data_IF_504920762596
#
_entry.id   IF_504920762596
#
_cell.length_a   1.000
_cell.length_b   1.000
_cell.length_c   1.000
_cell.angle_alpha   90.00
_cell.angle_beta   90.00
_cell.angle_gamma   90.00
#
_symmetry.space_group_name_H-M   'P 1'
#
loop_
_entity.id
_entity.type
_entity.pdbx_description
1 polymer ?
#
# COMPACT_ATOMS: atom_id res chain seq x y z
N UNK A 1 -0.85 15.18 8.64
CA UNK A 1 0.65 14.66 8.44
C UNK A 1 0.38 12.75 8.40
N UNK A 2 -0.19 11.98 9.56
CA UNK A 2 -0.42 10.83 9.17
C UNK A 2 -1.47 10.29 7.88
N UNK A 3 -2.81 11.12 7.97
CA UNK A 3 -3.47 11.16 7.28
C UNK A 3 -3.01 10.63 5.65
N UNK A 4 -1.73 12.13 5.94
CA UNK A 4 -1.63 12.33 4.06
C UNK A 4 -0.65 11.43 3.51
N UNK A 5 0.17 10.27 4.53
CA UNK A 5 0.73 9.16 3.92
C UNK A 5 -0.31 8.31 3.39
N UNK A 6 -1.31 8.13 3.80
CA UNK A 6 -2.61 7.29 3.88
C UNK A 6 -3.27 7.27 2.72
N UNK A 7 -3.36 9.08 1.83
CA UNK A 7 -3.98 9.37 0.54
C UNK A 7 -2.81 9.61 -0.42
N UNK A 8 -1.26 9.34 -0.01
CA UNK A 8 -0.32 8.55 -0.98
C UNK A 8 -0.60 7.73 -1.48
N UNK A 9 -0.97 6.88 -0.33
CA UNK A 9 -0.90 4.70 -0.70
C UNK A 9 -2.26 5.30 -1.93
N UNK A 10 -3.46 5.52 -1.73
CA UNK A 10 -4.67 5.80 -2.71
C UNK A 10 -4.21 6.66 -3.72
N UNK A 11 -3.29 7.65 -4.04
CA UNK A 11 -3.28 8.50 -5.23
C UNK A 11 -1.77 7.65 -6.37
N UNK A 12 -1.16 6.90 -5.30
CA UNK A 12 0.34 6.51 -5.83
C UNK A 12 0.05 4.41 -6.19
N UNK A 13 -0.90 4.08 -5.35
CA UNK A 13 -0.98 2.51 -5.60
C UNK A 13 -2.10 2.46 -6.06
N UNK A 14 -3.44 3.42 -6.15
CA UNK A 14 -4.79 2.85 -6.53
C UNK A 14 -5.31 3.78 -8.10
N UNK A 15 -4.91 5.54 -7.39
CA UNK A 15 -5.60 6.11 -8.43
C UNK A 15 -5.01 5.92 -10.10
N UNK A 16 -3.45 5.55 -9.81
CA UNK A 16 -2.98 5.62 -11.42
C UNK A 16 -3.10 4.30 -12.09
N UNK A 17 -3.67 4.54 -12.90
CA UNK A 17 -3.59 2.78 -13.82
C UNK A 17 -2.75 2.16 -13.72
N UNK A 18 -1.59 2.00 -13.21
CA UNK A 18 -0.35 1.24 -13.62
C UNK A 18 0.76 0.89 -12.72
N UNK A 19 0.50 0.58 -11.05
CA UNK A 19 1.51 -0.20 -10.47
C UNK A 19 1.74 -1.83 -10.27
N UNK A 20 2.32 -1.88 -10.51
CA UNK A 20 2.17 -3.91 -9.83
C UNK A 20 2.54 -4.32 -8.46
N UNK A 21 2.10 -2.94 -7.57
CA UNK A 21 1.73 -3.47 -6.25
C UNK A 21 0.61 -4.32 -5.95
N UNK A 22 -0.47 -3.75 -6.54
CA UNK A 22 -1.56 -4.53 -6.31
C UNK A 22 -1.27 -6.28 -7.21
N UNK A 23 -1.01 -6.38 -8.23
CA UNK A 23 0.02 -7.77 -8.69
C UNK A 23 0.22 -8.52 -7.45
N UNK A 24 1.62 -7.29 -6.60
CA UNK A 24 2.12 -8.40 -5.65
C UNK A 24 1.13 -8.74 -4.87
N UNK A 25 0.50 -8.13 -4.29
CA UNK A 25 -0.64 -8.47 -3.40
C UNK A 25 -1.53 -9.31 -3.57
N UNK A 26 -2.13 -9.99 -4.90
CA UNK A 26 -2.31 -11.17 -5.90
C UNK A 26 -1.88 -11.88 -5.11
N UNK A 27 0.02 -12.01 -5.37
CA UNK A 27 0.59 -13.02 -5.65
C UNK A 27 0.96 -13.49 -4.22
N UNK A 28 1.05 -12.35 -3.24
CA UNK A 28 1.23 -12.73 -1.28
C UNK A 28 -0.38 -13.37 -0.82
N UNK A 29 -1.65 -13.28 -1.62
CA UNK A 29 -2.97 -14.07 -1.22
C UNK A 29 -3.23 -15.15 -2.23
N UNK A 30 -2.88 -15.59 -3.04
CA UNK A 30 -2.89 -16.71 -3.55
C UNK A 30 -4.13 -16.64 -4.76
N UNK A 31 -4.51 -15.26 -5.30
CA UNK A 31 -5.68 -15.32 -5.49
C UNK A 31 -6.28 -13.96 -5.46
N UNK A 32 -7.30 -13.29 -5.63
CA UNK A 32 -8.07 -12.58 -5.43
C UNK A 32 -7.98 -11.56 -4.17
N UNK A 33 -7.60 -10.54 -4.30
CA UNK A 33 -7.35 -9.32 -3.30
C UNK A 33 -8.12 -8.09 -3.14
N UNK A 34 -9.10 -7.72 -1.99
CA UNK A 34 -9.68 -6.92 -2.46
C UNK A 34 -9.42 -5.66 -1.46
N UNK A 35 -8.68 -6.25 -0.78
CA UNK A 35 -8.13 -5.06 1.03
C UNK A 35 -6.56 -4.62 0.75
N UNK A 36 -7.09 -3.49 -0.37
CA UNK A 36 -5.81 -2.95 -0.27
C UNK A 36 -5.28 -1.89 0.41
N UNK A 37 -6.12 -1.59 1.13
CA UNK A 37 -5.79 -0.26 2.61
C UNK A 37 -5.63 -0.87 3.42
N UNK A 38 -5.82 -2.25 3.90
CA UNK A 38 -4.75 -2.79 4.98
C UNK A 38 -3.71 -3.42 4.67
N UNK A 39 -3.33 -3.37 3.20
CA UNK A 39 -1.66 -3.30 3.09
C UNK A 39 -1.02 -2.15 3.27
N UNK A 40 -1.18 -0.93 3.00
CA UNK A 40 -0.57 0.44 2.85
C UNK A 40 -0.54 0.62 4.26
N UNK A 41 -1.45 0.16 5.23
CA UNK A 41 -0.92 0.18 7.16
C UNK A 41 0.26 -0.64 7.02
N UNK A 42 0.29 -1.86 6.58
CA UNK A 42 1.66 -2.98 6.55
C UNK A 42 2.70 -2.32 6.13
N UNK A 43 2.99 -1.73 5.25
CA UNK A 43 3.79 -0.86 4.43
C UNK A 43 4.12 0.03 5.41
N UNK A 44 3.33 1.19 5.96
CA UNK A 44 3.48 1.88 6.91
C UNK A 44 4.37 1.72 8.40
N UNK A 45 3.97 0.37 8.82
CA UNK A 45 5.01 -0.17 10.10
C UNK A 45 6.29 -0.74 9.62
N UNK A 46 6.68 -0.61 8.38
CA UNK A 46 7.92 -0.73 8.12
C UNK A 46 9.10 0.10 7.79
N UNK A 47 8.29 1.40 8.39
CA UNK A 47 8.90 2.55 7.33
C UNK A 47 8.87 3.16 6.64
N UNK A 48 9.56 4.73 5.85
CA UNK A 48 9.52 5.24 4.78
C UNK A 48 10.41 4.52 3.43
N UNK A 49 11.63 4.14 3.54
CA UNK A 49 12.41 3.28 2.93
C UNK A 49 12.01 2.24 2.52
N UNK A 50 11.56 1.48 3.53
CA UNK A 50 10.97 0.31 2.95
C UNK A 50 9.88 0.44 1.83
N UNK A 51 8.67 1.63 2.79
CA UNK A 51 7.86 1.80 1.64
C UNK A 51 7.96 2.19 0.38
N UNK A 52 9.10 3.50 0.38
CA UNK A 52 9.36 3.93 -1.29
C UNK A 52 10.02 2.82 -2.17
N UNK A 53 10.88 2.28 -1.74
CA UNK A 53 11.77 0.59 -2.15
C UNK A 53 10.28 0.08 -2.69
N UNK A 54 9.87 -0.59 -1.70
CA UNK A 54 8.60 -1.34 -2.68
C UNK A 54 7.71 -0.55 -3.65
N UNK A 55 7.40 0.42 -3.72
CA UNK A 55 7.02 1.16 -4.59
C UNK A 55 7.38 1.27 -5.79
N UNK A 56 8.84 1.40 -5.88
CA UNK A 56 9.77 1.02 -6.70
C UNK A 56 9.38 0.09 -7.64
N UNK A 57 9.60 -0.84 -6.78
CA UNK A 57 10.26 -2.36 -7.16
C UNK A 57 8.92 -3.12 -6.05
N UNK A 58 8.24 -3.59 -6.49
CA UNK A 58 7.05 -4.79 -5.43
C UNK A 58 7.69 -5.61 -5.31
N UNK A 59 8.27 -6.32 -5.81
CA UNK A 59 9.37 -7.83 -5.62
C UNK A 59 10.25 -7.32 -4.35
N UNK A 60 10.98 -6.06 -3.99
CA UNK A 60 11.50 -6.16 -2.86
C UNK A 60 10.49 -6.55 -1.41
N UNK A 61 9.27 -6.56 -1.50
CA UNK A 61 8.32 -7.34 -0.58
C UNK A 61 8.78 -8.63 -0.02
N UNK A 62 9.56 -9.53 -0.67
CA UNK A 62 10.11 -10.42 0.08
C UNK A 62 11.29 -10.43 0.85
N UNK A 63 12.10 -9.15 0.92
CA UNK A 63 12.93 -8.98 2.30
C UNK A 63 11.67 -8.97 3.47
N UNK A 64 10.20 -8.45 3.49
CA UNK A 64 9.61 -8.48 4.33
C UNK A 64 9.04 -9.77 4.96
N UNK A 65 9.56 -10.81 4.36
CA UNK A 65 8.48 -12.35 4.47
C UNK A 65 7.23 -11.96 4.69
N UNK A 66 6.56 -11.04 3.55
CA UNK A 66 4.88 -11.52 3.99
C UNK A 66 4.31 -12.25 4.00
N UNK A 67 3.25 -12.56 4.62
CA UNK A 67 2.32 -13.73 4.61
C UNK A 67 1.10 -13.30 4.50
N UNK A 68 0.40 -14.96 3.67
CA UNK A 68 -0.88 -14.89 3.32
C UNK A 68 -1.91 -14.20 4.31
N UNK A 69 -2.68 -13.90 4.16
CA UNK A 69 -3.51 -12.87 5.05
C UNK A 69 -2.95 -12.38 6.73
N UNK A 70 -1.68 -12.01 6.80
CA UNK A 70 -0.95 -11.03 7.75
C UNK A 70 -0.74 -9.67 7.44
N UNK A 71 -0.93 -8.96 5.99
CA UNK A 71 -0.50 -8.11 5.64
C UNK A 71 -1.10 -7.08 5.53
N UNK A 72 -2.73 -6.89 6.47
CA UNK A 72 -3.86 -6.33 6.61
C UNK A 72 -3.72 -5.26 7.94
N UNK A 73 -2.98 -4.31 8.03
CA UNK A 73 -3.35 -3.46 9.44
C UNK A 73 -4.28 -2.54 8.75
N UNK A 74 -5.65 -2.22 8.43
CA UNK A 74 -6.28 -1.28 8.76
C UNK A 74 -6.14 -0.09 9.79
N UNK A 75 -6.09 -0.37 10.92
CA UNK A 75 -5.92 0.18 12.02
C UNK A 75 -4.91 1.08 12.21
N UNK A 76 -4.08 1.15 11.79
CA UNK A 76 -2.88 2.01 11.33
C UNK A 76 -3.29 3.27 10.74
N UNK A 77 -4.38 2.96 10.01
CA UNK A 77 -4.59 4.21 9.13
C UNK A 77 -5.45 4.95 9.82
N UNK A 78 -6.24 4.53 11.00
CA UNK A 78 -7.25 5.20 11.60
C UNK A 78 -6.54 5.69 12.83
N UNK A 79 -5.65 5.35 12.96
CA UNK A 79 -4.88 5.37 14.28
C UNK A 79 -4.82 7.36 14.73
N UNK A 80 -4.20 7.68 13.76
CA UNK A 80 -3.53 9.21 14.04
C UNK A 80 -5.70 10.03 13.67
N UNK A 81 -6.18 9.57 12.98
CA UNK A 81 -7.65 10.53 12.40
C UNK A 81 -8.32 9.80 14.22
N UNK A 82 -8.48 8.88 14.79
CA UNK A 82 -9.16 8.65 15.75
C UNK A 82 -8.08 9.48 17.02
N UNK A 83 -7.15 9.90 16.93
CA UNK A 83 -6.78 10.28 18.14
C UNK A 83 -6.95 11.95 18.24
N UNK A 84 -6.61 12.51 17.02
CA UNK A 84 -7.11 13.58 16.73
C UNK A 84 -8.41 14.06 17.30
N UNK A 85 -9.46 13.34 16.55
CA UNK A 85 -11.26 13.37 17.01
C UNK A 85 -11.13 13.34 18.41
N UNK A 86 -10.63 12.16 18.88
CA UNK A 86 -10.94 12.02 20.21
C UNK A 86 -10.05 13.09 21.44
N UNK A 87 -8.89 13.89 21.15
CA UNK A 87 -8.57 15.01 21.69
C UNK A 87 -9.63 16.01 21.12
N UNK A 88 -9.97 16.54 20.51
CA UNK A 88 -10.23 17.38 19.82
C UNK A 88 -12.29 17.82 20.03
N UNK A 89 -12.63 16.40 20.18
CA UNK A 89 -14.06 16.31 20.66
C UNK A 89 -14.82 16.54 19.32
N UNK A 90 -14.35 16.60 17.96
CA UNK A 90 -14.95 16.67 17.07
C UNK A 90 -15.48 14.83 16.41
N UNK A 91 -16.57 15.50 15.68
CA UNK A 91 -17.04 14.29 15.18
C UNK A 91 -16.37 14.12 13.39
N UNK A 92 -16.61 13.08 12.92
CA UNK A 92 -16.25 12.95 11.38
C UNK A 92 -16.40 13.65 10.57
N UNK A 93 -17.54 14.11 10.59
CA UNK A 93 -17.94 14.59 9.22
C UNK A 93 -16.98 16.27 9.80
N UNK A 94 -16.84 16.72 10.85
CA UNK A 94 -15.99 17.97 11.17
C UNK A 94 -14.75 17.82 10.48
N UNK A 95 -13.98 16.52 11.16
CA UNK A 95 -12.66 16.00 10.56
C UNK A 95 -12.75 15.89 9.59
N UNK A 96 -13.28 16.12 8.33
CA UNK A 96 -13.54 15.74 6.79
C UNK A 96 -13.42 17.26 5.82
N UNK A 97 -14.15 18.26 6.89
CA UNK A 97 -14.11 19.37 6.62
C UNK A 97 -12.41 19.99 7.16
N UNK A 98 -11.68 19.85 7.86
CA UNK A 98 -10.56 20.07 8.32
C UNK A 98 -9.65 19.26 7.38
N UNK A 99 -9.78 18.71 7.36
CA UNK A 99 -9.26 17.34 6.28
C UNK A 99 -8.76 17.63 4.65
N UNK A 100 -10.25 18.01 3.84
CA UNK A 100 -10.09 18.75 2.57
C UNK A 100 -9.51 20.17 3.00
N UNK A 101 -9.57 20.73 3.81
CA UNK A 101 -8.88 22.41 4.11
C UNK A 101 -7.72 22.13 3.88
N UNK A 102 -6.80 21.47 4.26
CA UNK A 102 -5.75 21.15 4.21
C UNK A 102 -5.09 20.58 3.30
N UNK A 103 -6.18 19.71 2.78
CA UNK A 103 -5.51 18.98 1.25
C UNK A 103 -5.74 20.20 0.05
N UNK A 104 -5.22 20.49 -0.85
CA UNK A 104 -4.60 20.95 -1.81
C UNK A 104 -3.73 20.39 -2.77
N UNK A 105 -4.26 20.52 -4.33
CA UNK A 105 -3.62 19.87 -5.34
C UNK A 105 -1.91 20.23 -5.70
N UNK A 106 -1.41 21.34 -5.13
CA UNK A 106 0.01 21.83 -5.22
C UNK A 106 1.03 20.75 -4.44
N UNK A 107 0.60 20.35 -3.30
CA UNK A 107 1.22 19.52 -2.59
C UNK A 107 0.88 18.31 -2.98
N UNK A 108 -0.27 17.99 -3.95
CA UNK A 108 -0.22 16.63 -4.62
C UNK A 108 0.90 16.42 -5.33
N UNK A 109 1.10 17.60 -6.38
CA UNK A 109 1.65 17.68 -7.56
C UNK A 109 3.34 17.62 -7.04
N UNK A 110 3.99 18.27 -6.06
CA UNK A 110 5.33 18.15 -5.15
C UNK A 110 5.34 16.52 -4.76
N UNK A 111 4.46 15.99 -4.02
CA UNK A 111 4.40 14.76 -3.86
C UNK A 111 4.55 14.11 -5.23
N UNK A 112 3.93 13.94 -6.24
CA UNK A 112 3.82 13.31 -7.24
C UNK A 112 5.12 12.90 -8.16
N UNK A 113 5.51 14.53 -8.63
CA UNK A 113 7.28 14.63 -8.25
C UNK A 113 8.35 13.72 -8.00
N UNK A 114 7.93 13.60 -6.44
CA UNK A 114 9.24 13.64 -5.42
C UNK A 114 9.18 11.50 -5.37
N UNK A 115 8.57 10.92 -6.16
CA UNK A 115 8.16 9.37 -6.04
C UNK A 115 8.83 8.90 -7.30
N UNK A 116 9.48 8.12 -7.08
CA UNK A 116 9.66 6.95 -8.58
C UNK A 116 9.01 5.97 -8.25
N UNK A 117 8.24 5.98 -9.39
CA UNK A 117 6.98 4.92 -9.87
C UNK A 117 7.38 3.87 -10.89
N UNK A 118 7.11 2.59 -10.48
CA UNK A 118 7.02 2.06 -11.63
C UNK A 118 5.99 2.09 -12.96
N UNK A 119 6.41 2.64 -14.23
CA UNK A 119 5.49 2.86 -15.62
C UNK A 119 5.23 1.87 -16.13
N UNK A 120 5.18 0.75 -15.76
CA UNK A 120 4.41 -0.66 -15.95
C UNK A 120 2.89 -0.89 -15.63
N UNK A 121 2.19 -0.77 -16.66
CA UNK A 121 0.79 -0.88 -16.72
C UNK A 121 0.12 -2.18 -15.95
N UNK A 122 -0.58 -1.85 -14.90
CA UNK A 122 -1.18 -2.97 -14.48
C UNK A 122 -2.16 -4.05 -15.32
N UNK A 123 -2.24 -5.22 -15.37
CA UNK A 123 -2.99 -6.38 -16.13
C UNK A 123 -3.81 -7.11 -15.00
N UNK A 124 -5.37 -6.73 -15.06
CA UNK A 124 -5.75 -7.37 -14.26
C UNK A 124 -6.44 -9.22 -14.17
N UNK A 125 -5.55 -9.39 -15.59
CA UNK A 125 -5.81 -10.99 -16.36
C UNK A 125 -4.45 -11.63 -15.87
N UNK A 126 -3.45 -11.15 -15.58
CA UNK A 126 -2.38 -11.59 -15.01
C UNK A 126 -2.55 -13.06 -13.91
N UNK A 127 -2.27 -14.04 -14.63
CA UNK A 127 -2.19 -15.54 -14.23
C UNK A 127 -1.01 -15.41 -12.51
N UNK A 128 -1.02 -16.52 -11.54
CA UNK A 128 -0.14 -16.61 -10.50
C UNK A 128 1.01 -17.11 -10.78
N UNK A 129 1.25 -17.69 -12.06
CA UNK A 129 2.65 -18.29 -13.03
C UNK A 129 2.95 -16.61 -13.73
N UNK A 130 2.35 -16.25 -14.05
CA UNK A 130 3.15 -14.83 -14.74
C UNK A 130 3.32 -14.04 -13.44
N UNK A 131 2.87 -13.82 -12.57
CA UNK A 131 3.21 -13.11 -11.08
C UNK A 131 3.83 -13.74 -10.71
N UNK A 132 4.62 -14.81 -10.61
CA UNK A 132 5.92 -15.43 -10.47
C UNK A 132 6.61 -15.05 -10.89
N UNK A 133 6.75 -14.97 -12.85
CA UNK A 133 7.69 -14.50 -13.35
C UNK A 133 8.43 -12.91 -12.99
N UNK A 134 6.98 -12.16 -12.49
CA UNK A 134 7.46 -10.88 -12.45
C UNK A 134 7.95 -10.23 -11.16
N UNK A 135 7.62 -11.15 -10.02
CA UNK A 135 8.33 -11.43 -8.63
C UNK A 135 8.75 -12.42 -8.10
N UNK A 136 9.71 -12.74 -8.98
CA UNK A 136 10.60 -13.92 -8.54
C UNK A 136 11.00 -14.21 -7.06
N UNK A 137 11.69 -12.90 -6.32
CA UNK A 137 12.15 -13.22 -5.06
C UNK A 137 10.78 -13.37 -4.27
N UNK A 138 9.62 -12.53 -4.52
CA UNK A 138 8.77 -12.62 -3.30
C UNK A 138 8.26 -14.16 -3.78
N UNK A 139 7.81 -14.79 -5.10
CA UNK A 139 7.26 -15.67 -5.22
C UNK A 139 8.01 -17.00 -4.65
N UNK A 140 9.58 -17.13 -4.72
CA UNK A 140 10.42 -17.93 -3.53
C UNK A 140 10.09 -18.00 -2.06
N UNK A 141 9.86 -16.45 -2.06
CA UNK A 141 9.81 -16.50 0.14
C UNK A 141 8.08 -17.10 0.32
N UNK A 142 7.16 -16.68 -0.87
CA UNK A 142 5.94 -17.77 -0.30
C UNK A 142 6.10 -19.18 -0.66
N UNK A 143 7.00 -19.39 -1.41
CA UNK A 143 6.76 -20.94 -1.65
C UNK A 143 7.82 -21.59 -0.64
N UNK A 144 8.55 -20.90 -0.17
CA UNK A 144 9.11 -21.44 1.31
C UNK A 144 8.49 -21.45 2.26
N UNK A 145 7.68 -20.78 2.48
CA UNK A 145 6.50 -20.54 3.73
C UNK A 145 5.57 -21.97 3.35
N UNK A 146 4.93 -22.02 2.35
CA UNK A 146 4.34 -23.52 1.72
C UNK A 146 4.79 -24.54 2.18
N UNK A 147 6.52 -24.37 2.16
CA UNK A 147 6.75 -25.99 2.86
C UNK A 147 7.40 -26.55 3.54
N UNK A 148 6.78 -25.64 4.90
CA UNK A 148 7.02 -25.47 5.91
C UNK A 148 5.73 -25.52 6.64
N UNK A 149 4.79 -25.63 6.18
CA UNK A 149 3.62 -26.01 6.76
C UNK A 149 3.06 -27.96 7.12
#
# INVERSE_FOLDING_TARGET
>A
MFQFIYEWYEITVIKQPGHLMWSALVLINGGYCTDTYGFAGYLITHGREVYEKTLADPDFLAILNPKKDKCNYEEVRRLAQKIYMERTKIKIRAFEKIYLGVWNKEMQDEIDQSLAINSEIRNRDWTQEQLKEIFPQLAKVLSEQCKKR
#
